data_IF_577856548820
#
_entry.id   IF_577856548820
#
_cell.length_a   1.000
_cell.length_b   1.000
_cell.length_c   1.000
_cell.angle_alpha   90.00
_cell.angle_beta   90.00
_cell.angle_gamma   90.00
#
_symmetry.space_group_name_H-M   'P 1'
#
loop_
_entity.id
_entity.type
_entity.pdbx_description
1 polymer ?
#
# COMPACT_ATOMS: atom_id res chain seq x y z
N UNK A 1 6.98 26.99 2.64
CA UNK A 1 6.62 25.52 2.96
C UNK A 1 6.85 24.66 2.11
N UNK A 2 8.05 23.58 2.07
CA UNK A 2 8.13 22.65 0.90
C UNK A 2 7.20 21.73 0.79
N UNK A 3 6.74 21.27 0.02
CA UNK A 3 5.91 20.00 -0.52
C UNK A 3 6.24 18.75 0.27
N UNK A 4 6.41 18.33 1.05
CA UNK A 4 7.55 16.90 1.26
C UNK A 4 6.87 16.26 0.02
N UNK A 5 8.04 15.40 -0.81
CA UNK A 5 7.46 14.50 -2.11
C UNK A 5 7.09 13.42 -1.32
N UNK A 6 6.00 12.61 -1.40
CA UNK A 6 6.12 11.07 -1.15
C UNK A 6 5.82 10.13 -2.90
N UNK A 7 6.67 8.76 -2.68
CA UNK A 7 6.64 7.80 -3.28
C UNK A 7 5.87 6.46 -2.92
N UNK A 8 5.19 6.15 -4.20
CA UNK A 8 4.30 5.08 -3.27
C UNK A 8 4.79 4.01 -4.59
N UNK A 9 5.24 2.45 -3.40
CA UNK A 9 5.46 1.33 -4.05
C UNK A 9 5.16 0.14 -4.26
N UNK A 10 4.79 -0.49 -4.80
CA UNK A 10 3.88 -1.85 -5.12
C UNK A 10 4.49 -2.51 -5.12
N UNK A 11 4.49 -3.95 -4.34
CA UNK A 11 4.95 -5.39 -4.29
C UNK A 11 3.99 -6.43 -3.68
N UNK A 12 4.72 -7.65 -4.21
CA UNK A 12 4.25 -8.66 -3.57
C UNK A 12 4.43 -9.52 -2.32
N UNK A 13 4.00 -10.19 -1.32
CA UNK A 13 4.62 -10.66 -0.37
C UNK A 13 4.42 -12.09 -0.39
N UNK A 14 5.18 -12.85 -0.97
CA UNK A 14 5.07 -14.39 -0.79
C UNK A 14 4.94 -14.81 0.54
N UNK A 15 5.74 -14.43 1.54
CA UNK A 15 5.69 -14.72 2.70
C UNK A 15 4.80 -14.47 3.90
N UNK A 16 3.49 -13.27 3.30
CA UNK A 16 2.27 -12.76 4.29
C UNK A 16 1.70 -13.47 2.99
N UNK A 17 1.46 -13.44 2.03
CA UNK A 17 0.09 -14.20 0.70
C UNK A 17 -0.32 -13.58 0.75
N UNK A 18 0.39 -11.94 -0.11
CA UNK A 18 -0.63 -10.69 -0.24
C UNK A 18 0.54 -9.73 -1.02
N UNK A 19 -0.41 -8.75 -1.16
CA UNK A 19 -0.01 -7.37 -1.58
C UNK A 19 0.06 -6.60 -0.99
N UNK A 20 1.21 -5.45 -1.18
CA UNK A 20 1.82 -4.57 -0.45
C UNK A 20 1.44 -3.06 -1.22
N UNK A 21 1.04 -1.66 -0.61
CA UNK A 21 1.77 -0.36 -1.36
C UNK A 21 2.25 0.15 -0.38
N UNK A 22 3.39 0.44 -0.31
CA UNK A 22 4.14 1.19 0.53
C UNK A 22 4.28 2.75 0.73
N UNK A 23 4.52 3.50 1.58
CA UNK A 23 4.84 5.26 1.33
C UNK A 23 6.61 5.65 1.58
N UNK A 24 7.28 6.33 0.64
CA UNK A 24 8.11 6.77 1.20
C UNK A 24 8.50 8.20 1.02
N UNK A 25 9.51 8.85 1.93
CA UNK A 25 9.42 10.35 1.43
C UNK A 25 10.61 10.23 0.28
N UNK A 26 10.19 11.26 -1.01
CA UNK A 26 10.94 11.00 -2.12
C UNK A 26 12.52 11.34 -1.95
N UNK A 27 12.67 12.44 -1.11
CA UNK A 27 14.01 13.13 -1.25
C UNK A 27 14.80 13.04 0.38
N UNK A 28 14.67 11.68 0.95
CA UNK A 28 14.88 11.41 2.35
C UNK A 28 16.65 10.32 1.42
N UNK A 29 17.73 10.35 2.16
CA UNK A 29 18.74 9.68 2.05
C UNK A 29 19.48 9.29 3.67
N UNK A 30 18.60 7.81 3.60
CA UNK A 30 18.30 6.78 2.76
C UNK A 30 16.79 7.13 2.65
N UNK A 31 16.21 5.84 1.83
CA UNK A 31 14.68 5.97 0.97
C UNK A 31 13.96 5.67 2.65
N UNK A 32 13.37 6.61 3.57
CA UNK A 32 12.61 6.57 4.59
C UNK A 32 11.26 6.13 4.02
N UNK A 33 10.68 4.88 4.78
CA UNK A 33 9.41 4.13 4.77
C UNK A 33 9.04 4.53 5.45
N UNK A 34 7.55 5.34 5.54
CA UNK A 34 6.55 6.07 6.19
C UNK A 34 5.07 5.47 6.77
N UNK A 35 5.05 4.48 5.89
CA UNK A 35 3.45 3.40 5.98
C UNK A 35 3.74 2.46 4.85
N UNK A 36 2.68 1.65 5.15
CA UNK A 36 2.38 0.64 4.39
C UNK A 36 0.85 0.04 4.47
N UNK A 37 -0.07 0.09 3.58
CA UNK A 37 -1.05 -1.04 3.41
C UNK A 37 -0.82 -2.03 2.42
N UNK A 38 -1.14 -3.11 3.64
CA UNK A 38 -0.71 -4.45 3.14
C UNK A 38 -2.67 -5.09 2.91
N UNK A 39 -2.66 -6.12 1.89
CA UNK A 39 -4.00 -6.38 1.12
C UNK A 39 -3.22 -7.87 1.51
N UNK A 40 -3.91 -8.74 2.36
CA UNK A 40 -4.13 -10.21 2.91
C UNK A 40 -5.21 -11.26 1.64
N UNK A 41 -4.47 -11.94 0.37
CA UNK A 41 -4.93 -12.81 -0.50
C UNK A 41 -5.95 -14.08 0.51
N UNK A 42 -5.44 -14.09 2.17
CA UNK A 42 -5.79 -15.06 3.06
C UNK A 42 -7.22 -14.77 3.89
N UNK A 43 -7.45 -13.81 3.84
CA UNK A 43 -7.86 -13.24 4.82
C UNK A 43 -9.26 -12.10 4.32
N UNK A 44 -8.42 -11.41 2.61
CA UNK A 44 -9.34 -10.41 2.19
C UNK A 44 -9.78 -9.36 2.81
N UNK A 45 -8.75 -9.00 3.64
CA UNK A 45 -8.28 -7.97 4.44
C UNK A 45 -7.30 -6.57 4.41
N UNK A 46 -7.69 -5.49 4.57
CA UNK A 46 -6.73 -4.58 4.59
C UNK A 46 -6.25 -4.02 6.02
N UNK A 47 -4.94 -3.75 6.22
CA UNK A 47 -3.70 -3.61 7.00
C UNK A 47 -3.09 -2.26 7.03
N UNK A 48 -3.34 -1.12 7.36
CA UNK A 48 -2.53 0.09 7.46
C UNK A 48 -1.44 -0.02 8.93
N UNK A 49 -0.46 0.35 8.32
CA UNK A 49 1.02 0.42 9.20
C UNK A 49 1.27 1.82 9.41
N UNK A 50 1.89 2.57 10.18
CA UNK A 50 2.40 3.98 10.01
C UNK A 50 3.49 3.71 11.03
N UNK A 51 4.89 3.67 10.15
CA UNK A 51 5.77 3.75 11.11
C UNK A 51 6.62 5.21 11.58
N UNK A 52 5.87 6.27 11.37
CA UNK A 52 5.94 7.35 11.66
C UNK A 52 5.04 8.16 12.09
N UNK A 53 4.53 8.99 12.80
CA UNK A 53 3.74 9.46 14.23
C UNK A 53 3.21 10.99 13.48
N UNK A 54 3.85 11.52 12.43
CA UNK A 54 3.65 12.73 11.81
C UNK A 54 3.39 13.07 10.36
N UNK A 55 2.67 11.74 9.77
CA UNK A 55 2.88 11.70 8.69
C UNK A 55 1.01 12.57 7.86
N UNK A 56 1.63 13.20 7.02
CA UNK A 56 0.02 14.44 6.63
C UNK A 56 -0.30 13.09 6.01
N UNK A 57 -2.22 13.77 6.62
CA UNK A 57 -3.29 13.24 6.93
C UNK A 57 -3.51 13.03 4.86
N UNK A 58 -3.32 13.60 4.22
CA UNK A 58 -3.57 13.80 2.68
C UNK A 58 -2.84 12.68 1.86
N UNK A 59 -1.32 12.38 2.22
CA UNK A 59 -0.36 11.11 1.72
C UNK A 59 -1.09 9.65 2.48
N UNK A 60 -1.83 9.81 3.66
CA UNK A 60 -2.22 8.53 4.13
C UNK A 60 -3.81 7.88 3.01
N UNK A 61 -4.50 9.32 2.99
CA UNK A 61 -5.90 9.08 2.29
C UNK A 61 -5.11 8.63 0.76
N UNK A 62 -4.31 8.89 0.14
CA UNK A 62 -3.72 8.67 -0.95
C UNK A 62 -3.51 7.66 -1.24
N UNK A 63 -2.86 6.73 0.01
CA UNK A 63 -1.84 5.79 -0.07
C UNK A 63 -3.06 4.49 -0.15
N UNK A 64 -4.19 4.69 0.87
CA UNK A 64 -5.63 3.91 1.26
C UNK A 64 -6.19 3.85 -0.31
N UNK A 65 -6.53 5.07 -0.65
CA UNK A 65 -7.43 5.53 -2.10
C UNK A 65 -6.43 4.36 -2.95
N UNK A 66 -5.72 4.74 -3.40
CA UNK A 66 -4.45 3.67 -4.08
C UNK A 66 -4.74 2.35 -3.74
N UNK A 67 -4.25 1.73 -2.24
CA UNK A 67 -4.13 0.58 -2.11
C UNK A 67 -5.58 -0.19 -2.43
N UNK A 68 -6.54 0.50 -2.28
CA UNK A 68 -8.11 -0.19 -2.10
C UNK A 68 -8.10 -0.56 -3.50
N UNK A 69 -7.80 0.06 -4.65
CA UNK A 69 -7.56 -0.14 -6.18
C UNK A 69 -6.83 -1.01 -6.72
N UNK A 70 -5.66 -0.93 -6.32
CA UNK A 70 -4.54 -1.25 -7.06
C UNK A 70 -4.04 -2.51 -6.22
N UNK A 71 -4.13 -2.99 -5.04
CA UNK A 71 -3.91 -4.27 -4.31
C UNK A 71 -5.09 -5.32 -4.63
N UNK A 72 -6.46 -5.22 -4.42
CA UNK A 72 -7.28 -6.73 -4.62
C UNK A 72 -6.67 -7.21 -6.01
N UNK A 73 -7.09 -8.96 -6.06
CA UNK A 73 -6.79 -8.77 -7.30
C UNK A 73 -8.22 -8.91 -8.11
N UNK A 74 -7.23 -8.42 -9.53
CA UNK A 74 -8.65 -8.23 -10.32
C UNK A 74 -9.57 -9.18 -10.40
N UNK A 75 -10.72 -9.59 -10.03
CA UNK A 75 -11.74 -10.12 -10.03
C UNK A 75 -12.19 -10.92 -11.32
N UNK A 76 -11.51 -12.10 -11.72
CA UNK A 76 -11.45 -12.91 -12.90
C UNK A 76 -12.74 -13.72 -12.00
N UNK A 77 -14.15 -13.38 -12.80
CA UNK A 77 -15.02 -13.81 -12.37
C UNK A 77 -15.00 -15.46 -13.41
N UNK A 78 -14.50 -16.26 -12.06
CA UNK A 78 -14.21 -17.93 -12.42
C UNK A 78 -15.23 -17.81 -13.64
N UNK A 79 -15.16 -18.27 -14.58
CA UNK A 79 -15.89 -19.08 -15.40
C UNK A 79 -15.98 -20.29 -15.36
N UNK A 80 -16.58 -20.92 -14.52
CA UNK A 80 -17.27 -22.14 -14.03
C UNK A 80 -17.24 -22.69 -15.41
N UNK A 81 -16.39 -23.26 -16.02
CA UNK A 81 -16.71 -24.53 -17.05
C UNK A 81 -17.19 -25.66 -16.18
N UNK A 82 -18.82 -25.60 -16.60
CA UNK A 82 -19.53 -26.73 -16.76
C UNK A 82 -19.99 -27.35 -17.82
#
# INVERSE_FOLDING_TARGET
MSKTKFELIRGSDVLRDGMYLELYVSEASPLRQVAEVFYSDVTQEFFLTCYEDNIPLEAVEKLISKARISLPPVRQEQKKST
#
